data_IF_671117097361
#
_entry.id   IF_671117097361
#
_cell.length_a   1.000
_cell.length_b   1.000
_cell.length_c   1.000
_cell.angle_alpha   90.00
_cell.angle_beta   90.00
_cell.angle_gamma   90.00
#
_symmetry.space_group_name_H-M   'P 1'
#
loop_
_entity.id
_entity.type
_entity.pdbx_description
1 polymer ?
#
# COMPACT_ATOMS: atom_id res chain seq x y z
N UNK A 1 -111.83 -133.70 32.08
CA UNK A 1 -111.18 -132.25 32.32
C UNK A 1 -109.69 -131.96 33.19
N UNK A 2 -108.79 -132.85 33.15
CA UNK A 2 -107.87 -132.62 33.99
C UNK A 2 -106.57 -132.17 33.33
N UNK A 3 -106.34 -132.88 32.18
CA UNK A 3 -105.50 -133.09 30.79
C UNK A 3 -104.96 -131.16 30.53
N UNK A 4 -106.22 -130.49 31.06
CA UNK A 4 -106.77 -128.72 30.15
C UNK A 4 -105.42 -128.15 31.26
N UNK A 5 -105.18 -128.34 32.71
CA UNK A 5 -105.15 -127.31 34.05
C UNK A 5 -103.58 -127.89 34.08
N UNK A 6 -103.40 -128.27 33.52
CA UNK A 6 -101.29 -128.38 33.67
C UNK A 6 -100.26 -127.54 32.73
N UNK A 7 -100.71 -127.31 31.52
CA UNK A 7 -99.98 -126.09 30.41
C UNK A 7 -100.57 -125.35 30.66
N UNK A 8 -101.64 -125.18 31.56
CA UNK A 8 -101.66 -123.72 32.04
C UNK A 8 -100.92 -123.26 33.11
N UNK A 9 -100.96 -123.87 34.11
CA UNK A 9 -100.13 -124.13 34.93
C UNK A 9 -98.59 -124.00 34.82
N UNK A 10 -98.21 -124.78 34.09
CA UNK A 10 -97.03 -124.84 33.26
C UNK A 10 -96.56 -123.17 32.34
N UNK A 11 -97.49 -122.80 31.82
CA UNK A 11 -97.48 -121.36 30.90
C UNK A 11 -97.40 -120.49 32.11
N UNK A 12 -98.07 -120.26 33.49
CA UNK A 12 -98.20 -119.25 34.10
C UNK A 12 -97.17 -119.64 35.41
N UNK A 13 -96.05 -120.54 35.60
CA UNK A 13 -94.80 -120.43 36.27
C UNK A 13 -93.80 -120.46 35.56
N UNK A 14 -94.33 -120.48 34.13
CA UNK A 14 -93.22 -120.23 33.13
C UNK A 14 -93.04 -118.39 32.59
N UNK A 15 -94.04 -118.08 32.80
CA UNK A 15 -94.38 -116.92 32.79
C UNK A 15 -93.59 -115.57 33.65
N UNK A 16 -93.80 -116.50 35.62
CA UNK A 16 -93.81 -115.85 36.73
C UNK A 16 -91.88 -115.98 36.72
N UNK A 17 -91.21 -117.14 36.31
CA UNK A 17 -90.15 -117.48 36.48
C UNK A 17 -89.22 -116.20 35.05
N UNK A 18 -89.73 -116.28 33.51
CA UNK A 18 -89.31 -115.35 33.33
C UNK A 18 -89.35 -113.81 32.89
N UNK A 19 -90.56 -113.58 33.78
CA UNK A 19 -90.68 -112.49 34.37
C UNK A 19 -89.40 -111.81 35.33
N UNK A 20 -89.65 -112.79 36.48
CA UNK A 20 -88.48 -112.92 37.42
C UNK A 20 -87.07 -112.63 37.23
N UNK A 21 -86.60 -113.62 36.25
CA UNK A 21 -85.47 -113.76 35.31
C UNK A 21 -85.23 -112.30 34.93
N UNK A 22 -86.19 -112.14 34.17
CA UNK A 22 -85.94 -110.72 32.52
C UNK A 22 -86.06 -109.57 34.28
N UNK A 23 -86.84 -109.20 35.12
CA UNK A 23 -86.36 -108.01 36.07
C UNK A 23 -85.09 -108.27 36.79
N UNK A 24 -84.50 -109.40 37.28
CA UNK A 24 -82.88 -109.58 37.65
C UNK A 24 -82.31 -109.39 36.93
N UNK A 25 -82.35 -109.49 35.32
CA UNK A 25 -81.12 -109.41 34.53
C UNK A 25 -81.44 -107.67 34.09
N UNK A 26 -82.31 -107.14 34.17
CA UNK A 26 -82.80 -105.69 33.61
C UNK A 26 -82.22 -105.13 35.51
N UNK A 27 -82.55 -105.48 36.23
CA UNK A 27 -81.93 -104.46 37.24
C UNK A 27 -80.45 -104.78 37.31
N UNK A 28 -79.61 -106.09 37.23
CA UNK A 28 -78.10 -105.95 36.84
C UNK A 28 -78.00 -105.19 36.09
N UNK A 29 -78.20 -105.25 34.92
CA UNK A 29 -77.73 -104.38 33.84
C UNK A 29 -78.06 -102.75 34.18
N UNK A 30 -79.42 -102.41 34.55
CA UNK A 30 -79.60 -100.76 34.84
C UNK A 30 -78.27 -100.80 36.06
N UNK A 31 -78.17 -101.23 37.20
CA UNK A 31 -77.09 -101.45 38.28
C UNK A 31 -75.82 -101.32 37.65
N UNK A 32 -75.27 -102.20 36.71
CA UNK A 32 -74.00 -101.90 35.55
C UNK A 32 -73.97 -100.97 35.40
N UNK A 33 -74.84 -100.32 34.40
CA UNK A 33 -74.91 -98.91 33.54
C UNK A 33 -74.91 -97.68 34.56
N UNK A 34 -75.44 -98.08 36.19
CA UNK A 34 -75.51 -96.88 36.85
C UNK A 34 -73.95 -96.78 37.40
N UNK A 35 -73.47 -97.75 37.59
CA UNK A 35 -72.11 -97.71 38.27
C UNK A 35 -70.99 -97.90 37.25
N UNK A 36 -71.14 -97.85 36.09
CA UNK A 36 -70.37 -97.32 34.43
C UNK A 36 -70.53 -95.58 34.67
N UNK A 37 -71.87 -95.22 34.49
CA UNK A 37 -71.70 -93.71 34.27
C UNK A 37 -71.17 -93.06 35.44
N UNK A 38 -71.65 -93.61 36.51
CA UNK A 38 -71.00 -93.18 38.13
C UNK A 38 -69.44 -92.96 37.77
N UNK A 39 -68.92 -94.18 37.72
CA UNK A 39 -67.52 -94.02 37.24
C UNK A 39 -67.35 -93.68 36.16
N UNK A 40 -67.42 -93.20 35.40
CA UNK A 40 -66.91 -92.32 33.92
C UNK A 40 -67.25 -90.68 34.89
N UNK A 41 -68.36 -90.34 35.83
CA UNK A 41 -68.73 -89.35 36.30
C UNK A 41 -67.56 -89.01 36.91
N UNK A 42 -67.32 -89.87 37.64
CA UNK A 42 -66.19 -89.90 38.36
C UNK A 42 -64.69 -89.48 37.91
N UNK A 43 -64.57 -90.28 37.21
CA UNK A 43 -62.99 -90.00 36.38
C UNK A 43 -63.30 -88.58 35.74
N UNK A 44 -64.51 -88.32 34.63
CA UNK A 44 -64.43 -87.06 34.45
C UNK A 44 -64.19 -85.76 35.27
N UNK A 45 -64.92 -85.99 37.01
CA UNK A 45 -64.44 -85.04 37.89
C UNK A 45 -62.84 -85.28 38.53
N UNK A 46 -62.40 -85.94 38.77
CA UNK A 46 -61.17 -86.60 39.08
C UNK A 46 -60.25 -85.57 37.85
N UNK A 47 -60.55 -85.91 36.40
CA UNK A 47 -59.20 -85.44 35.69
C UNK A 47 -59.82 -83.81 35.64
N UNK A 48 -60.94 -83.40 35.80
CA UNK A 48 -61.24 -81.84 35.76
C UNK A 48 -60.63 -81.08 36.74
N UNK A 49 -60.71 -81.83 38.04
CA UNK A 49 -59.86 -81.41 39.56
C UNK A 49 -58.27 -81.36 38.99
N UNK A 50 -57.66 -82.47 38.55
CA UNK A 50 -56.40 -82.51 38.32
C UNK A 50 -56.45 -81.52 36.98
N UNK A 51 -56.87 -81.52 36.16
CA UNK A 51 -56.07 -80.30 35.57
C UNK A 51 -56.89 -79.22 35.43
N UNK A 52 -57.59 -78.66 37.12
CA UNK A 52 -57.92 -77.63 37.24
C UNK A 52 -56.66 -77.30 38.46
N UNK A 53 -56.12 -78.32 39.03
CA UNK A 53 -55.18 -78.03 40.02
C UNK A 53 -53.87 -77.69 38.28
N UNK A 54 -53.36 -78.33 37.88
CA UNK A 54 -52.11 -77.81 36.95
C UNK A 54 -52.31 -76.53 36.04
N UNK A 55 -53.40 -76.27 36.04
CA UNK A 55 -53.65 -74.69 35.15
C UNK A 55 -53.45 -74.10 36.09
N UNK A 56 -54.04 -73.92 37.88
CA UNK A 56 -53.60 -73.22 38.84
C UNK A 56 -52.10 -73.07 39.60
N UNK A 57 -50.92 -74.33 39.38
CA UNK A 57 -49.89 -74.45 39.25
C UNK A 57 -49.21 -73.69 38.18
N UNK A 58 -49.35 -74.04 36.80
CA UNK A 58 -48.81 -73.36 35.65
C UNK A 58 -48.91 -71.79 35.96
N UNK A 59 -50.02 -71.65 36.09
CA UNK A 59 -50.52 -69.91 36.46
C UNK A 59 -49.41 -69.27 37.58
N UNK A 60 -49.64 -69.62 38.47
CA UNK A 60 -48.54 -70.05 39.65
C UNK A 60 -47.28 -69.56 39.22
N UNK A 61 -46.29 -70.73 38.32
CA UNK A 61 -45.45 -70.68 38.19
C UNK A 61 -44.92 -69.52 37.22
N UNK A 62 -45.91 -69.32 35.83
CA UNK A 62 -45.85 -68.61 35.19
C UNK A 62 -45.45 -67.06 35.83
N UNK A 63 -46.87 -66.62 36.57
CA UNK A 63 -46.76 -65.36 37.88
C UNK A 63 -45.36 -64.95 38.40
N UNK A 64 -44.78 -66.46 39.16
CA UNK A 64 -43.44 -66.56 39.66
C UNK A 64 -42.54 -65.70 38.39
N UNK A 65 -42.24 -66.53 37.55
CA UNK A 65 -41.55 -66.01 36.83
C UNK A 65 -41.55 -65.00 35.90
N UNK A 66 -42.61 -64.07 35.81
CA UNK A 66 -43.32 -62.67 35.52
C UNK A 66 -42.54 -61.69 36.22
N UNK A 67 -42.75 -61.94 37.49
CA UNK A 67 -42.55 -61.34 38.58
C UNK A 67 -41.07 -61.21 39.03
N UNK A 68 -40.04 -62.11 38.75
CA UNK A 68 -38.19 -62.71 38.62
C UNK A 68 -38.27 -61.61 37.61
N UNK A 69 -38.85 -61.93 35.92
CA UNK A 69 -38.47 -61.10 35.35
C UNK A 69 -38.30 -59.24 35.32
N UNK A 70 -39.70 -58.99 36.02
CA UNK A 70 -39.58 -57.29 36.19
C UNK A 70 -38.76 -57.33 37.73
N UNK A 71 -38.66 -57.81 38.27
CA UNK A 71 -37.50 -57.82 39.41
C UNK A 71 -36.02 -57.33 38.68
N UNK A 72 -35.66 -58.79 37.93
CA UNK A 72 -34.65 -58.13 37.48
C UNK A 72 -34.40 -56.72 36.78
N UNK A 73 -35.32 -56.30 35.78
CA UNK A 73 -34.92 -55.90 35.00
C UNK A 73 -35.03 -54.42 36.01
N UNK A 74 -36.33 -54.30 37.00
CA UNK A 74 -36.36 -53.38 37.98
C UNK A 74 -34.94 -52.72 38.20
N UNK A 75 -34.31 -54.11 38.97
CA UNK A 75 -32.70 -54.01 39.46
C UNK A 75 -31.52 -53.26 38.56
N UNK A 76 -31.55 -53.78 36.99
CA UNK A 76 -30.69 -53.23 36.22
C UNK A 76 -31.17 -51.66 35.86
N UNK A 77 -32.33 -51.53 35.89
CA UNK A 77 -32.80 -50.16 35.80
C UNK A 77 -32.10 -49.29 36.66
N UNK A 78 -32.73 -49.61 37.75
CA UNK A 78 -32.33 -48.72 39.53
C UNK A 78 -30.56 -48.86 39.30
N UNK A 79 -29.91 -49.36 38.73
CA UNK A 79 -28.36 -49.57 38.95
C UNK A 79 -27.57 -48.78 37.94
N UNK A 80 -28.33 -48.89 36.36
CA UNK A 80 -28.02 -47.57 35.32
C UNK A 80 -29.05 -46.19 36.05
N UNK A 81 -29.51 -45.96 36.77
CA UNK A 81 -30.25 -44.61 36.69
C UNK A 81 -28.63 -44.44 38.07
N UNK A 82 -28.94 -45.05 39.17
CA UNK A 82 -27.57 -44.73 39.96
C UNK A 82 -26.60 -44.48 39.45
N UNK A 83 -25.89 -45.25 38.20
CA UNK A 83 -24.92 -44.51 37.33
C UNK A 83 -24.62 -43.48 36.83
N UNK A 84 -26.08 -43.30 36.40
CA UNK A 84 -26.43 -42.19 35.61
C UNK A 84 -25.82 -40.84 36.43
N UNK A 85 -26.71 -41.26 37.54
CA UNK A 85 -26.68 -39.81 38.26
C UNK A 85 -25.44 -39.56 39.04
N UNK A 86 -24.57 -40.52 39.44
CA UNK A 86 -22.91 -40.45 39.91
C UNK A 86 -22.68 -39.79 38.67
N UNK A 87 -22.89 -39.59 37.27
CA UNK A 87 -21.85 -39.39 36.45
C UNK A 87 -22.95 -38.10 36.48
N UNK A 88 -23.62 -38.09 36.29
CA UNK A 88 -24.58 -36.48 36.32
C UNK A 88 -24.09 -35.62 37.29
N UNK A 89 -23.85 -35.79 38.43
CA UNK A 89 -23.39 -35.33 39.73
C UNK A 89 -21.86 -34.76 39.50
N UNK A 90 -20.85 -36.05 39.52
CA UNK A 90 -19.03 -35.56 39.21
C UNK A 90 -19.55 -34.65 37.71
N UNK A 91 -20.22 -34.65 37.10
CA UNK A 91 -20.15 -33.75 36.04
C UNK A 91 -20.30 -32.08 36.54
N UNK A 92 -21.45 -32.32 37.40
CA UNK A 92 -21.73 -30.91 37.65
C UNK A 92 -20.95 -30.24 38.70
N UNK A 93 -20.57 -30.85 39.53
CA UNK A 93 -19.10 -30.79 40.45
C UNK A 93 -17.96 -30.10 40.01
N UNK A 94 -17.76 -30.59 38.58
CA UNK A 94 -16.31 -30.78 37.57
C UNK A 94 -16.53 -29.44 36.66
N UNK A 95 -17.85 -28.94 36.23
CA UNK A 95 -18.80 -27.82 36.11
C UNK A 95 -18.60 -26.53 37.10
N UNK A 96 -18.90 -27.06 38.55
CA UNK A 96 -18.64 -25.84 39.45
C UNK A 96 -17.76 -25.48 39.51
N UNK A 97 -16.88 -26.15 40.01
CA UNK A 97 -15.30 -26.04 40.22
C UNK A 97 -14.24 -25.16 38.87
N UNK A 98 -15.12 -25.44 37.69
CA UNK A 98 -14.64 -24.49 36.69
C UNK A 98 -15.15 -22.91 36.71
N UNK A 99 -16.51 -23.27 36.99
CA UNK A 99 -17.12 -21.50 36.74
C UNK A 99 -16.32 -20.87 38.05
N UNK A 100 -16.15 -21.45 39.64
CA UNK A 100 -15.45 -20.81 40.11
C UNK A 100 -13.95 -20.48 40.15
N UNK A 101 -13.42 -21.29 38.94
CA UNK A 101 -12.20 -20.82 38.57
C UNK A 101 -12.15 -19.62 37.87
N UNK A 102 -13.07 -19.56 37.05
CA UNK A 102 -13.50 -19.05 35.92
C UNK A 102 -13.66 -17.32 37.05
N UNK A 103 -14.69 -17.28 37.39
CA UNK A 103 -14.97 -16.25 38.45
C UNK A 103 -13.41 -15.31 39.30
N UNK A 104 -12.95 -16.31 40.09
CA UNK A 104 -11.81 -15.97 40.35
C UNK A 104 -10.83 -15.03 39.27
N UNK A 105 -10.49 -15.72 38.06
CA UNK A 105 -9.62 -15.30 37.26
C UNK A 105 -10.22 -13.69 36.70
N UNK A 106 -11.54 -14.32 36.61
CA UNK A 106 -11.91 -12.56 36.14
C UNK A 106 -12.07 -11.15 37.30
N UNK A 107 -12.52 -11.67 38.88
CA UNK A 107 -12.41 -10.78 39.46
C UNK A 107 -10.58 -10.24 39.44
N UNK A 108 -9.29 -10.99 39.55
CA UNK A 108 -8.16 -10.80 39.06
C UNK A 108 -7.67 -10.33 37.95
N UNK A 109 -8.37 -9.80 36.99
CA UNK A 109 -8.35 -9.30 35.91
C UNK A 109 -8.73 -8.24 36.17
N UNK A 110 -9.99 -8.02 36.39
CA UNK A 110 -10.85 -6.15 36.42
C UNK A 110 -9.70 -5.71 37.44
N UNK A 111 -9.69 -6.69 38.79
CA UNK A 111 -8.58 -5.72 39.54
C UNK A 111 -7.40 -5.39 38.70
N UNK A 112 -7.05 -6.47 38.20
CA UNK A 112 -5.45 -5.60 37.32
C UNK A 112 -5.78 -4.73 36.13
N UNK A 113 -6.86 -4.64 35.62
CA UNK A 113 -6.71 -3.88 34.70
C UNK A 113 -7.50 -2.62 35.58
N UNK A 114 -8.47 -2.23 36.82
CA UNK A 114 -8.89 -0.85 37.15
C UNK A 114 -6.86 -0.50 37.86
N UNK A 115 -6.24 -1.01 38.24
CA UNK A 115 -4.67 -0.59 38.73
C UNK A 115 -4.28 -0.28 37.60
N UNK A 116 -4.08 -0.30 36.49
CA UNK A 116 -3.60 -0.12 35.42
C UNK A 116 -4.31 1.11 34.64
N UNK A 117 -5.81 1.46 34.96
CA UNK A 117 -6.27 2.14 34.37
C UNK A 117 -5.82 3.20 35.18
N UNK A 118 -5.78 2.98 37.03
CA UNK A 118 -5.10 4.06 37.97
C UNK A 118 -3.51 4.64 37.52
N UNK A 119 -2.87 3.93 36.98
CA UNK A 119 -1.25 4.10 36.65
C UNK A 119 -1.53 5.06 35.28
N UNK A 120 -2.32 4.67 34.31
CA UNK A 120 -2.34 5.33 33.35
C UNK A 120 -2.47 6.83 33.41
N UNK A 121 -4.07 6.97 34.47
CA UNK A 121 -4.11 8.32 34.64
C UNK A 121 -3.07 9.04 35.35
N UNK A 122 -2.35 8.44 36.61
CA UNK A 122 -1.07 8.85 37.42
C UNK A 122 0.08 9.47 36.65
N UNK A 123 0.01 8.54 35.73
CA UNK A 123 1.46 8.82 34.57
C UNK A 123 1.12 9.66 33.50
N UNK A 124 -0.14 10.36 33.02
CA UNK A 124 -0.37 11.32 32.51
C UNK A 124 -0.26 12.93 32.74
N UNK A 125 -1.17 12.14 34.18
CA UNK A 125 -0.98 14.02 35.01
C UNK A 125 0.27 13.98 35.48
N UNK A 126 1.89 13.22 35.74
CA UNK A 126 3.07 13.41 35.90
C UNK A 126 3.12 14.02 34.62
N UNK A 127 3.32 13.41 33.49
CA UNK A 127 3.47 13.81 32.13
C UNK A 127 3.11 14.77 32.34
N UNK A 128 1.92 15.77 32.15
CA UNK A 128 1.40 17.53 31.97
C UNK A 128 2.36 18.34 33.19
N UNK A 129 2.20 17.31 34.48
CA UNK A 129 2.86 18.25 35.59
C UNK A 129 4.29 18.54 35.19
N UNK A 130 5.44 17.42 34.56
CA UNK A 130 6.61 17.38 34.27
C UNK A 130 6.97 18.74 32.58
N UNK A 131 5.73 18.52 31.84
CA UNK A 131 5.82 19.22 30.86
C UNK A 131 5.60 20.87 31.21
N UNK A 132 4.58 21.26 32.02
CA UNK A 132 4.43 22.42 33.01
C UNK A 132 5.88 22.81 33.55
N UNK A 133 6.16 21.70 34.23
CA UNK A 133 7.32 22.33 35.09
C UNK A 133 8.43 22.66 34.24
N UNK A 134 8.95 22.14 33.33
CA UNK A 134 9.59 22.50 32.28
C UNK A 134 9.74 23.83 31.34
N UNK A 135 8.29 24.05 31.13
CA UNK A 135 8.13 25.26 30.45
C UNK A 135 7.88 26.51 31.54
N UNK A 136 8.00 26.13 32.65
CA UNK A 136 8.10 27.39 33.61
C UNK A 136 9.69 27.38 34.03
N UNK A 137 10.72 25.85 33.86
CA UNK A 137 12.07 26.45 34.27
C UNK A 137 12.73 27.22 33.20
N UNK A 138 12.56 26.41 31.83
CA UNK A 138 12.88 27.26 30.95
C UNK A 138 12.02 29.12 30.75
N UNK A 139 11.28 29.11 31.22
CA UNK A 139 10.48 30.89 31.34
C UNK A 139 9.93 30.98 29.96
N UNK A 140 9.83 29.71 28.91
CA UNK A 140 8.94 30.16 27.86
C UNK A 140 8.27 28.40 27.49
N UNK A 141 7.19 28.85 26.72
CA UNK A 141 6.24 27.54 26.77
C UNK A 141 6.80 26.62 25.19
N UNK A 142 6.76 25.49 25.29
CA UNK A 142 7.15 24.76 23.89
C UNK A 142 7.03 25.73 22.85
N UNK A 143 5.88 26.27 21.96
CA UNK A 143 5.71 26.94 20.99
C UNK A 143 6.52 28.20 20.88
N UNK A 144 7.19 29.11 22.24
CA UNK A 144 8.14 29.98 22.04
C UNK A 144 9.39 29.60 22.25
N UNK A 145 9.94 28.48 22.93
CA UNK A 145 11.27 27.75 22.22
C UNK A 145 11.18 27.50 21.26
N UNK A 146 10.23 26.76 20.57
CA UNK A 146 10.42 26.45 18.93
C UNK A 146 10.37 27.59 18.14
N UNK A 147 9.95 28.91 18.27
CA UNK A 147 10.09 30.08 17.69
C UNK A 147 11.58 30.62 17.69
N UNK A 148 11.69 30.90 19.22
CA UNK A 148 13.05 31.09 19.17
C UNK A 148 14.53 29.97 18.34
N UNK A 149 14.13 28.81 18.84
CA UNK A 149 15.31 27.82 17.91
C UNK A 149 14.98 28.12 16.42
N UNK A 150 13.94 28.10 15.90
CA UNK A 150 13.75 28.60 14.32
C UNK A 150 14.24 30.39 14.02
N UNK A 151 14.25 30.96 15.15
CA UNK A 151 14.98 32.49 14.45
C UNK A 151 16.65 32.25 14.68
N UNK A 152 17.13 31.60 15.59
CA UNK A 152 18.42 31.39 15.88
C UNK A 152 18.76 30.60 14.96
N UNK A 153 18.73 29.42 13.93
CA UNK A 153 18.29 28.95 12.91
C UNK A 153 18.76 29.80 11.47
N UNK A 154 17.63 30.93 11.55
CA UNK A 154 17.57 31.65 10.45
C UNK A 154 18.52 32.33 10.38
N UNK A 155 18.66 33.14 11.48
CA UNK A 155 19.65 34.41 11.74
C UNK A 155 21.43 33.77 11.38
N UNK A 156 21.77 32.46 11.61
CA UNK A 156 22.71 31.85 11.09
C UNK A 156 22.56 30.85 10.04
N UNK A 157 21.91 30.96 9.36
CA UNK A 157 21.37 30.60 7.81
C UNK A 157 21.57 31.76 7.06
N UNK A 158 21.20 32.85 7.30
CA UNK A 158 21.35 34.01 6.76
C UNK A 158 22.80 34.90 6.66
N UNK A 159 23.71 34.54 7.71
CA UNK A 159 25.07 34.52 7.86
C UNK A 159 25.76 33.86 6.78
N UNK A 160 25.42 32.71 6.91
CA UNK A 160 26.04 31.27 6.13
C UNK A 160 25.64 31.88 4.18
N UNK A 161 24.28 32.19 3.94
CA UNK A 161 23.88 32.72 2.71
C UNK A 161 24.46 33.99 2.41
N UNK A 162 24.97 34.73 3.29
CA UNK A 162 25.64 36.36 2.95
C UNK A 162 27.15 35.86 2.74
N UNK A 163 27.91 35.28 3.46
CA UNK A 163 29.01 35.00 2.82
C UNK A 163 29.30 33.89 1.20
N UNK A 164 28.22 33.26 1.33
CA UNK A 164 28.18 32.63 -0.47
C UNK A 164 27.83 33.70 -1.35
N UNK A 165 26.92 34.82 -0.96
CA UNK A 165 26.46 35.95 -1.93
C UNK A 165 27.24 36.72 -2.12
N UNK A 166 28.74 37.07 -1.30
CA UNK A 166 29.92 37.84 -1.48
C UNK A 166 30.84 36.53 -2.75
N UNK A 167 31.05 35.46 -2.45
CA UNK A 167 31.46 34.77 -3.49
C UNK A 167 31.62 34.64 -4.69
N UNK A 168 30.07 34.39 -4.69
CA UNK A 168 29.08 34.65 -6.40
C UNK A 168 29.60 35.77 -6.58
N UNK A 169 29.26 37.48 -6.21
CA UNK A 169 29.49 37.87 -6.78
C UNK A 169 30.96 38.48 -6.87
N UNK A 170 32.25 37.91 -6.36
CA UNK A 170 33.53 38.14 -6.35
C UNK A 170 33.77 37.64 -7.88
N UNK A 171 33.09 36.46 -7.92
CA UNK A 171 33.48 35.30 -9.14
C UNK A 171 32.91 35.83 -10.70
N UNK A 172 31.20 36.05 -10.09
CA UNK A 172 30.56 36.78 -11.66
C UNK A 172 31.59 38.56 -12.07
N UNK A 173 32.22 38.82 -10.96
CA UNK A 173 32.75 40.05 -11.12
C UNK A 173 34.20 39.60 -11.85
N UNK A 174 35.18 38.21 -11.65
CA UNK A 174 36.01 38.09 -12.29
C UNK A 174 35.37 37.33 -13.60
N UNK A 175 34.58 36.93 -14.00
CA UNK A 175 33.97 36.43 -14.90
C UNK A 175 33.41 37.68 -15.86
N UNK A 176 33.13 38.61 -15.30
CA UNK A 176 32.82 39.62 -16.38
C UNK A 176 33.80 40.78 -16.66
N UNK A 177 34.81 40.96 -16.06
CA UNK A 177 35.83 41.23 -16.69
C UNK A 177 37.09 40.84 -17.28
N UNK A 178 36.69 39.07 -17.38
CA UNK A 178 38.14 38.38 -17.95
C UNK A 178 36.67 38.82 -19.59
N UNK A 179 35.38 38.38 -19.34
CA UNK A 179 34.52 38.48 -20.60
C UNK A 179 34.61 40.18 -21.26
N UNK A 180 34.61 41.47 -20.58
CA UNK A 180 35.51 42.02 -20.99
C UNK A 180 36.45 42.70 -21.92
N UNK A 181 37.54 42.45 -21.16
CA UNK A 181 38.99 41.96 -21.95
C UNK A 181 38.55 41.51 -23.12
N UNK A 182 37.88 40.43 -22.91
CA UNK A 182 38.05 39.19 -24.46
C UNK A 182 37.42 39.90 -25.32
N UNK A 183 35.57 41.06 -25.51
CA UNK A 183 35.07 41.31 -26.21
C UNK A 183 35.89 42.71 -26.91
N UNK A 184 36.75 43.26 -25.68
CA UNK A 184 37.47 44.28 -25.97
C UNK A 184 38.29 44.12 -27.23
N UNK A 185 39.06 42.90 -27.01
CA UNK A 185 40.55 42.72 -27.85
C UNK A 185 39.98 42.18 -29.12
N UNK A 186 38.59 41.23 -29.17
CA UNK A 186 38.37 41.28 -30.27
C UNK A 186 37.44 42.43 -31.32
N UNK A 187 37.24 43.65 -30.29
CA UNK A 187 36.91 44.66 -31.08
C UNK A 187 37.84 45.30 -31.61
N UNK A 188 39.34 45.09 -31.07
CA UNK A 188 40.56 46.29 -31.54
C UNK A 188 40.92 45.43 -32.55
N UNK A 189 40.74 44.07 -32.53
CA UNK A 189 41.44 43.09 -33.43
C UNK A 189 40.60 43.33 -35.10
N UNK A 190 39.53 43.42 -34.85
CA UNK A 190 38.42 43.55 -36.30
C UNK A 190 38.73 44.77 -36.77
N UNK A 191 38.50 45.99 -35.70
CA UNK A 191 38.78 47.27 -36.24
C UNK A 191 40.05 47.84 -36.77
N UNK A 192 40.85 47.51 -35.89
CA UNK A 192 42.48 47.46 -36.39
C UNK A 192 42.44 47.74 -37.89
N UNK A 193 42.46 46.25 -39.05
CA UNK A 193 42.57 45.98 -39.98
C UNK A 193 42.25 47.09 -41.15
N UNK A 194 40.92 47.89 -40.56
CA UNK A 194 40.07 48.56 -41.68
C UNK A 194 40.77 50.07 -41.58
N UNK A 195 40.68 50.12 -40.63
CA UNK A 195 41.12 51.80 -40.18
C UNK A 195 42.66 52.06 -40.66
N UNK A 196 43.77 51.35 -40.63
CA UNK A 196 44.99 51.22 -41.28
C UNK A 196 45.14 51.32 -42.68
N UNK A 197 44.18 50.86 -43.33
CA UNK A 197 44.07 50.95 -44.77
C UNK A 197 43.35 52.21 -45.16
N UNK A 198 42.65 52.95 -44.32
CA UNK A 198 41.89 53.90 -44.78
C UNK A 198 42.83 55.01 -44.62
N UNK A 199 43.84 54.90 -43.61
CA UNK A 199 44.12 56.09 -43.07
C UNK A 199 45.58 56.54 -43.81
N UNK A 200 46.09 55.71 -44.75
CA UNK A 200 47.44 55.45 -45.10
C UNK A 200 47.22 56.22 -47.16
N UNK A 201 46.31 56.35 -47.74
CA UNK A 201 46.06 56.88 -49.00
C UNK A 201 45.17 57.80 -48.71
N UNK A 202 45.55 59.36 -49.85
CA UNK A 202 44.78 59.86 -50.00
C UNK A 202 44.60 60.23 -51.37
N UNK A 203 43.74 60.19 -52.36
CA UNK A 203 43.08 60.60 -53.66
C UNK A 203 42.91 61.96 -53.82
N UNK A 204 43.56 62.79 -55.03
CA UNK A 204 43.39 64.07 -55.28
C UNK A 204 43.10 63.78 -56.72
N UNK A 205 41.98 64.74 -56.84
CA UNK A 205 41.08 64.71 -58.38
C UNK A 205 41.87 65.79 -59.33
N UNK A 206 42.29 65.56 -60.44
CA UNK A 206 43.10 66.20 -61.34
C UNK A 206 42.15 66.86 -62.64
N UNK A 207 42.49 67.82 -63.35
CA UNK A 207 41.02 68.37 -63.94
C UNK A 207 41.39 68.06 -64.99
N UNK A 208 42.79 67.38 -65.52
CA UNK A 208 43.27 67.11 -66.89
C UNK A 208 44.38 66.36 -67.03
N UNK A 209 44.68 65.32 -67.57
CA UNK A 209 46.23 64.51 -68.05
C UNK A 209 47.54 65.61 -68.35
N UNK A 210 47.21 67.12 -68.89
CA UNK A 210 48.06 67.64 -68.93
C UNK A 210 48.51 68.30 -67.33
N UNK A 211 47.93 68.55 -66.66
CA UNK A 211 48.11 68.75 -64.95
C UNK A 211 48.85 68.20 -64.30
N UNK A 212 48.72 66.18 -64.98
CA UNK A 212 49.48 65.34 -64.32
C UNK A 212 50.96 65.19 -64.77
N UNK A 213 50.92 65.62 -66.53
CA UNK A 213 52.09 66.08 -66.96
C UNK A 213 52.73 67.20 -66.19
N UNK A 214 52.31 68.45 -65.74
CA UNK A 214 52.85 69.04 -64.68
C UNK A 214 53.09 69.00 -63.63
N UNK A 215 52.43 68.70 -62.86
CA UNK A 215 52.49 68.08 -61.54
C UNK A 215 54.06 67.08 -61.63
N UNK A 216 54.38 66.38 -62.53
CA UNK A 216 55.75 65.37 -62.61
C UNK A 216 56.43 66.46 -62.84
N UNK A 217 56.38 67.36 -63.77
CA UNK A 217 57.28 67.95 -64.31
C UNK A 217 58.77 67.20 -65.07
N UNK A 218 59.29 67.83 -65.81
CA UNK A 218 60.38 67.38 -66.60
C UNK A 218 61.76 66.54 -65.87
N UNK A 219 61.63 65.44 -66.29
CA UNK A 219 62.66 64.47 -65.52
C UNK A 219 61.71 64.11 -63.99
N UNK A 220 60.45 64.31 -64.06
CA UNK A 220 60.22 64.20 -62.26
C UNK A 220 60.44 64.81 -61.22
N UNK A 221 61.40 66.22 -61.64
CA UNK A 221 61.95 67.33 -60.77
C UNK A 221 60.55 68.27 -60.11
N UNK A 222 59.44 68.04 -60.49
CA UNK A 222 58.40 69.04 -59.49
C UNK A 222 57.51 67.66 -58.30
N UNK A 223 57.35 66.63 -59.02
CA UNK A 223 57.39 65.79 -57.67
C UNK A 223 57.89 64.99 -56.58
N UNK A 224 59.29 64.99 -57.18
CA UNK A 224 60.40 65.14 -56.64
C UNK A 224 60.89 66.33 -55.13
N UNK A 225 60.56 67.15 -55.59
CA UNK A 225 60.56 68.36 -54.95
C UNK A 225 58.93 68.66 -54.05
N UNK A 226 57.89 68.07 -54.36
CA UNK A 226 56.52 67.92 -53.33
C UNK A 226 56.96 66.87 -52.52
N UNK A 227 57.40 65.68 -53.04
CA UNK A 227 57.76 64.55 -51.66
C UNK A 227 58.89 65.00 -51.10
N UNK A 228 59.81 65.24 -51.11
CA UNK A 228 60.74 65.98 -49.88
C UNK A 228 60.32 67.43 -49.63
N UNK A 229 59.75 68.31 -49.74
CA UNK A 229 59.13 68.99 -49.22
C UNK A 229 57.79 68.48 -48.09
N UNK A 230 57.24 67.55 -48.40
CA UNK A 230 55.68 67.52 -47.98
C UNK A 230 56.16 66.33 -46.98
N UNK A 231 56.82 65.34 -47.12
CA UNK A 231 57.48 64.04 -46.51
C UNK A 231 56.28 63.11 -47.04
N UNK A 232 55.68 62.99 -47.99
CA UNK A 232 54.76 62.39 -48.44
C UNK A 232 55.25 61.54 -50.15
N UNK A 233 54.80 59.80 -49.90
CA UNK A 233 55.24 59.98 -51.69
C UNK A 233 53.87 59.76 -52.92
N UNK A 234 54.05 60.25 -53.80
CA UNK A 234 52.90 60.63 -54.55
C UNK A 234 52.97 59.93 -55.85
N UNK A 235 52.32 58.63 -55.82
CA UNK A 235 51.92 57.64 -56.39
C UNK A 235 51.22 58.07 -57.95
N UNK A 236 51.79 58.44 -58.97
CA UNK A 236 51.27 58.31 -60.46
C UNK A 236 51.06 56.98 -61.07
N UNK A 237 49.74 56.38 -60.75
CA UNK A 237 48.99 54.98 -61.82
C UNK A 237 48.13 55.05 -63.12
N UNK A 238 48.19 53.99 -63.58
CA UNK A 238 47.21 54.23 -64.94
C UNK A 238 45.92 54.97 -64.63
N UNK A 239 45.60 55.14 -63.32
CA UNK A 239 43.95 55.81 -63.05
C UNK A 239 43.96 57.15 -63.78
N UNK A 240 43.04 57.71 -64.38
CA UNK A 240 43.24 59.16 -65.68
C UNK A 240 42.39 59.92 -64.00
N UNK A 241 42.46 61.13 -64.77
CA UNK A 241 42.35 62.17 -63.79
C UNK A 241 42.61 61.99 -62.27
N UNK A 242 43.25 60.93 -62.12
CA UNK A 242 44.07 61.20 -60.02
C UNK A 242 45.03 60.97 -60.13
N UNK A 243 45.79 61.03 -58.41
CA UNK A 243 46.76 60.89 -58.66
C UNK A 243 46.80 60.51 -56.61
N UNK A 244 47.86 59.48 -56.22
CA UNK A 244 47.72 58.90 -54.97
C UNK A 244 48.65 59.68 -54.28
N UNK A 245 48.34 59.73 -52.89
CA UNK A 245 49.16 60.57 -51.80
C UNK A 245 49.38 59.64 -50.68
N UNK A 246 50.72 58.90 -50.78
CA UNK A 246 50.58 58.03 -49.50
C UNK A 246 51.38 58.33 -48.74
N UNK A 247 50.79 58.27 -47.25
CA UNK A 247 51.77 58.54 -46.04
C UNK A 247 51.47 58.06 -45.06
N UNK A 248 52.12 57.72 -43.89
CA UNK A 248 51.96 57.22 -42.46
C UNK A 248 51.67 57.96 -41.40
N UNK A 249 52.07 59.21 -41.84
CA UNK A 249 51.38 60.60 -40.40
C UNK A 249 50.32 61.06 -41.72
N UNK A 250 49.16 60.75 -40.97
CA UNK A 250 47.62 61.63 -41.71
C UNK A 250 47.93 63.22 -41.33
N UNK A 251 48.64 64.03 -40.55
CA UNK A 251 48.66 64.99 -40.63
C UNK A 251 49.35 65.81 -42.33
N UNK A 252 50.53 65.02 -42.39
CA UNK A 252 51.23 65.17 -42.73
C UNK A 252 50.94 64.82 -44.62
N UNK A 253 49.98 63.70 -44.62
CA UNK A 253 49.05 63.29 -45.75
C UNK A 253 47.90 64.37 -45.98
N UNK A 254 47.46 64.72 -44.94
CA UNK A 254 46.12 66.44 -45.13
C UNK A 254 46.84 67.71 -45.42
N UNK A 255 48.10 67.84 -45.13
CA UNK A 255 48.92 68.82 -45.34
C UNK A 255 49.47 68.88 -47.26
N UNK A 256 49.61 68.16 -47.64
CA UNK A 256 50.55 67.37 -48.76
C UNK A 256 48.72 67.53 -49.46
N UNK A 257 47.68 67.68 -48.76
CA UNK A 257 46.52 66.94 -49.91
C UNK A 257 45.98 68.46 -50.51
N UNK A 258 45.93 69.67 -49.13
CA UNK A 258 45.67 70.63 -49.41
C UNK A 258 46.72 71.52 -50.25
N UNK A 259 48.10 71.13 -49.91
CA UNK A 259 48.84 71.55 -50.69
C UNK A 259 48.99 71.16 -52.60
N UNK A 260 48.79 70.28 -52.55
CA UNK A 260 48.25 69.65 -53.98
C UNK A 260 47.48 70.87 -54.58
N UNK A 261 46.00 70.50 -53.74
CA UNK A 261 45.01 71.05 -54.57
C UNK A 261 45.00 73.03 -54.59
N UNK A 262 46.23 73.03 -53.84
CA UNK A 262 46.46 74.73 -54.34
C UNK A 262 47.51 74.85 -55.20
N UNK A 263 47.58 73.59 -55.34
CA UNK A 263 48.84 73.96 -56.56
C UNK A 263 48.32 73.69 -58.40
N UNK A 264 47.44 72.75 -57.81
CA UNK A 264 46.51 72.45 -59.39
C UNK A 264 45.44 73.83 -59.62
N UNK A 265 44.89 74.31 -58.49
CA UNK A 265 44.32 75.27 -58.75
C UNK A 265 44.80 77.12 -59.32
N UNK A 266 46.15 76.96 -58.73
CA UNK A 266 47.21 77.96 -59.25
C UNK A 266 47.77 77.97 -60.75
N UNK A 267 47.85 76.49 -60.90
CA UNK A 267 48.34 76.23 -62.57
C UNK A 267 49.73 76.38 -62.52
N UNK A 268 50.12 76.53 -61.60
CA UNK A 268 51.55 77.16 -61.61
C UNK A 268 52.74 75.82 -60.78
N UNK A 269 53.12 75.07 -61.18
CA UNK A 269 54.32 73.83 -60.44
C UNK A 269 55.42 73.96 -60.65
N UNK A 270 56.47 74.54 -60.07
CA UNK A 270 57.89 74.51 -59.48
C UNK A 270 58.12 74.51 -58.56
N UNK A 271 59.74 73.92 -58.19
CA UNK A 271 59.99 73.74 -56.80
C UNK A 271 59.67 74.94 -55.73
N UNK A 272 60.60 75.91 -56.31
CA UNK A 272 60.60 76.99 -55.32
C UNK A 272 59.00 78.02 -55.16
N UNK A 273 57.75 77.18 -55.82
CA UNK A 273 56.58 77.52 -55.48
C UNK A 273 55.61 76.67 -54.29
N UNK A 274 56.13 74.87 -54.46
CA UNK A 274 55.74 73.92 -53.91
C UNK A 274 56.53 74.36 -52.28
N UNK A 275 57.64 74.47 -52.12
CA UNK A 275 57.83 74.76 -50.88
C UNK A 275 57.13 75.59 -49.99
N UNK A 276 57.17 77.07 -50.87
CA UNK A 276 56.28 78.10 -50.24
C UNK A 276 54.47 77.61 -49.72
N UNK A 277 54.25 77.04 -50.72
CA UNK A 277 52.61 76.37 -50.81
C UNK A 277 53.01 75.46 -49.56
N UNK A 278 53.58 74.50 -49.25
CA UNK A 278 53.59 73.23 -48.17
C UNK A 278 53.83 74.08 -46.87
N UNK A 279 55.02 75.36 -46.79
CA UNK A 279 54.93 75.85 -45.83
C UNK A 279 53.70 76.69 -45.03
N UNK A 280 53.29 76.98 -46.20
CA UNK A 280 51.89 78.25 -45.62
C UNK A 280 50.44 77.10 -45.10
N UNK A 281 50.57 76.09 -45.60
CA UNK A 281 49.37 75.09 -44.93
C UNK A 281 49.73 74.44 -43.83
#
# INVERSE_FOLDING_TARGET
MVELWIPIVVGVVALGLGGAIGYFARQRLVDSKIRSVEAQTREMIEEAEATRKQLIVQAKEESLRLKDEVEAELRKRQQRLSQNEERQQKRQETLDNRLDNIERRERSLNKRQSTLDRKANELAQIEEKRVAELERVAGMTQEEAKTELLSVIEESARMDMARVLREVEAETKEIADRKAREITTLAIQRIASEQVAETTVSTVALPSDDMKGRIIGRQGRNIRAFEVASGVEVVVDDTPDAILLTAFDPVRREIARQAMDILINDGRIHPARIEKVISKV
#
